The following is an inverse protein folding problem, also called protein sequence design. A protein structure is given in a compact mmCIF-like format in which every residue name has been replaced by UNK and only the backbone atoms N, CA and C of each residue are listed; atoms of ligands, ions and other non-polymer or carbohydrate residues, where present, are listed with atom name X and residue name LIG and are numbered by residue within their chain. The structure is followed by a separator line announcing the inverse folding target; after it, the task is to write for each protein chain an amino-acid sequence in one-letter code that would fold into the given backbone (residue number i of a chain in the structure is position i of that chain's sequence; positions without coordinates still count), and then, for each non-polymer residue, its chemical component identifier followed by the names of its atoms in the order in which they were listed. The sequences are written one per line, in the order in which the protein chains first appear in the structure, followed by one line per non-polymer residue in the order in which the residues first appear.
data_IF_228363629845
#
_entry.id   IF_228363629845
#
_cell.length_a   1.000
_cell.length_b   1.000
_cell.length_c   1.000
_cell.angle_alpha   90.00
_cell.angle_beta   90.00
_cell.angle_gamma   90.00
#
_symmetry.space_group_name_H-M   'P 1'
#
loop_
_entity.id
_entity.type
_entity.pdbx_description
1 polymer ?
#
# COMPACT_ATOMS: atom_id res chain seq x y z
N UNK A 1 42.02 -14.63 14.43
CA UNK A 1 40.82 -15.50 13.81
C UNK A 1 39.48 -14.77 14.16
N UNK A 2 39.49 -14.63 16.07
CA UNK A 2 37.88 -14.81 16.35
C UNK A 2 37.44 -13.21 15.80
N UNK A 3 37.96 -12.44 15.52
CA UNK A 3 37.20 -11.34 15.48
C UNK A 3 36.96 -11.27 13.69
N UNK A 4 37.33 -11.86 12.98
CA UNK A 4 36.83 -11.72 11.63
C UNK A 4 35.47 -12.28 11.84
N UNK A 5 35.27 -13.32 12.22
CA UNK A 5 34.19 -14.01 12.18
C UNK A 5 32.35 -13.44 12.92
N UNK A 6 33.21 -12.81 13.66
CA UNK A 6 32.10 -11.80 14.71
C UNK A 6 31.75 -10.49 13.15
N UNK A 7 32.20 -9.98 12.55
CA UNK A 7 31.99 -9.32 11.32
C UNK A 7 31.17 -9.46 10.35
N UNK A 8 31.36 -10.99 9.70
CA UNK A 8 30.97 -11.81 9.17
C UNK A 8 29.55 -11.86 9.40
N UNK A 9 29.47 -12.21 11.07
CA UNK A 9 28.02 -12.95 11.43
C UNK A 9 27.01 -11.30 11.74
N UNK A 10 27.95 -10.28 11.50
CA UNK A 10 27.39 -9.18 12.09
C UNK A 10 26.74 -8.38 10.24
N UNK A 11 27.29 -9.04 10.03
CA UNK A 11 27.21 -8.61 8.33
C UNK A 11 26.04 -9.44 7.56
N UNK A 12 26.04 -10.53 8.07
CA UNK A 12 25.07 -11.70 7.04
C UNK A 12 23.74 -11.48 7.84
N UNK A 13 23.79 -10.89 9.48
CA UNK A 13 22.31 -10.93 10.57
C UNK A 13 21.76 -9.33 9.43
N UNK A 14 22.36 -8.16 9.19
CA UNK A 14 21.94 -7.01 8.66
C UNK A 14 21.65 -7.40 7.24
N UNK A 15 22.20 -8.64 6.40
CA UNK A 15 21.81 -8.50 5.08
C UNK A 15 19.89 -9.62 5.13
N UNK A 16 19.94 -10.41 6.12
CA UNK A 16 18.94 -11.05 6.64
C UNK A 16 17.96 -9.79 6.86
N UNK A 17 18.14 -9.28 7.78
CA UNK A 17 17.14 -8.46 8.10
C UNK A 17 16.71 -7.29 7.59
N UNK A 18 17.50 -6.86 6.24
CA UNK A 18 17.23 -6.03 5.27
C UNK A 18 16.12 -6.85 4.24
N UNK A 19 16.49 -8.21 4.26
CA UNK A 19 15.99 -9.16 3.17
C UNK A 19 13.92 -9.14 3.68
N UNK A 20 14.23 -9.50 5.43
CA UNK A 20 12.90 -9.83 5.43
C UNK A 20 11.93 -8.00 5.88
N UNK A 21 12.54 -6.95 5.62
CA UNK A 21 11.81 -5.95 5.85
C UNK A 21 11.42 -5.54 4.12
N UNK A 22 11.46 -6.42 3.59
CA UNK A 22 11.69 -6.14 1.94
C UNK A 22 9.87 -7.34 1.46
N UNK A 23 10.38 -8.28 2.25
CA UNK A 23 9.34 -9.06 1.96
C UNK A 23 7.80 -8.78 2.44
N UNK A 24 7.79 -7.96 3.87
CA UNK A 24 6.69 -8.07 4.68
C UNK A 24 5.46 -7.73 3.97
N UNK A 25 5.88 -6.42 3.58
CA UNK A 25 4.83 -6.12 3.08
C UNK A 25 4.04 -6.23 1.94
N UNK A 26 4.22 -7.02 1.06
CA UNK A 26 3.24 -7.41 0.09
C UNK A 26 2.46 -8.69 0.28
N UNK A 27 3.09 -9.68 1.34
CA UNK A 27 2.27 -10.71 1.51
C UNK A 27 1.49 -10.76 2.68
N UNK A 28 1.51 -9.56 3.68
CA UNK A 28 0.54 -8.90 4.39
C UNK A 28 -1.04 -8.73 3.76
N UNK A 29 -0.53 -7.82 2.37
CA UNK A 29 -1.01 -6.76 1.41
C UNK A 29 -2.22 -8.14 0.84
N UNK A 30 -1.94 -9.17 0.73
CA UNK A 30 -2.72 -10.81 0.13
C UNK A 30 -3.58 -11.45 0.97
N UNK A 31 -3.51 -11.71 2.05
CA UNK A 31 -4.06 -12.36 2.60
C UNK A 31 -5.25 -11.48 3.65
N UNK A 32 -4.52 -10.29 4.18
CA UNK A 32 -5.76 -9.08 4.57
C UNK A 32 -6.52 -8.65 3.40
N UNK A 33 -5.94 -8.67 2.16
CA UNK A 33 -6.78 -7.78 1.37
C UNK A 33 -7.78 -8.81 0.97
N UNK A 34 -8.52 -10.26 1.48
CA UNK A 34 -9.20 -10.47 1.15
C UNK A 34 -10.11 -10.58 2.40
N UNK A 35 -9.98 -10.18 3.25
CA UNK A 35 -10.31 -9.68 5.01
C UNK A 35 -11.02 -8.69 4.41
N UNK A 36 -10.34 -7.48 3.89
CA UNK A 36 -10.78 -6.24 3.49
C UNK A 36 -12.24 -5.81 2.90
N UNK A 37 -12.16 -6.86 1.51
CA UNK A 37 -13.05 -6.78 0.99
C UNK A 37 -14.72 -7.79 1.16
N UNK A 38 -14.23 -7.74 2.59
CA UNK A 38 -15.88 -8.39 3.14
C UNK A 38 -15.80 -7.11 4.56
N UNK A 39 -15.12 -6.73 5.20
CA UNK A 39 -15.47 -5.73 6.52
C UNK A 39 -16.05 -4.52 5.80
N UNK A 40 -16.02 -3.54 4.33
CA UNK A 40 -16.79 -2.53 4.43
C UNK A 40 -18.22 -2.59 3.47
N UNK A 41 -19.54 -2.48 4.34
CA UNK A 41 -20.33 -1.78 3.45
C UNK A 41 -20.51 -0.48 3.36
N UNK A 42 -19.54 -0.29 2.76
CA UNK A 42 -19.57 1.04 1.72
C UNK A 42 -20.54 0.70 0.57
N UNK A 43 -21.29 2.12 0.65
CA UNK A 43 -22.38 2.26 -0.18
C UNK A 43 -22.30 1.79 -1.70
N UNK A 44 -22.31 1.08 -2.44
CA UNK A 44 -22.11 0.53 -4.14
C UNK A 44 -22.51 1.34 -4.70
N UNK A 45 -22.09 2.88 -5.18
CA UNK A 45 -22.39 3.75 -5.88
C UNK A 45 -21.13 3.20 -6.85
N UNK A 46 -22.02 2.25 -7.98
CA UNK A 46 -21.19 1.90 -9.03
C UNK A 46 -21.09 3.14 -9.82
N UNK A 47 -19.79 3.35 -10.81
CA UNK A 47 -19.32 4.76 -10.90
C UNK A 47 -18.98 6.35 -10.95
N UNK A 48 -18.13 7.07 -11.60
CA UNK A 48 -18.06 8.14 -10.76
C UNK A 48 -19.32 8.81 -10.25
N UNK A 49 -20.70 9.36 -10.40
CA UNK A 49 -21.49 9.63 -10.06
C UNK A 49 -21.75 10.87 -10.77
N UNK A 50 -20.49 11.33 -11.73
CA UNK A 50 -20.69 12.35 -12.71
C UNK A 50 -20.45 11.69 -14.31
N UNK A 51 -21.42 12.86 -14.68
CA UNK A 51 -20.62 12.52 -16.42
C UNK A 51 -19.69 12.88 -17.15
N UNK A 52 -19.45 14.06 -16.46
CA UNK A 52 -17.79 14.80 -16.55
C UNK A 52 -16.63 15.15 -15.72
N UNK A 53 -15.79 15.03 -15.76
CA UNK A 53 -14.87 15.51 -14.77
C UNK A 53 -14.07 16.62 -14.96
N UNK A 54 -13.27 17.18 -14.32
CA UNK A 54 -11.71 18.13 -14.37
C UNK A 54 -10.79 17.13 -14.54
N UNK A 55 -9.70 17.24 -15.36
CA UNK A 55 -8.40 16.58 -15.56
C UNK A 55 -7.61 17.30 -14.57
N UNK A 56 -6.52 17.22 -14.12
CA UNK A 56 -5.43 17.81 -13.51
C UNK A 56 -3.88 17.07 -13.96
N UNK A 57 -2.94 17.87 -13.64
CA UNK A 57 -1.69 17.25 -13.32
C UNK A 57 -1.03 17.39 -12.26
N UNK A 58 0.12 16.57 -11.88
CA UNK A 58 0.96 16.96 -10.61
C UNK A 58 1.76 17.97 -10.68
N UNK A 59 1.73 18.76 -9.59
CA UNK A 59 3.07 19.56 -9.40
C UNK A 59 4.23 18.83 -9.09
N UNK A 60 5.39 19.09 -9.70
CA UNK A 60 6.77 18.77 -8.91
C UNK A 60 6.63 19.27 -7.83
N UNK A 61 7.55 18.41 -6.30
CA UNK A 61 7.54 18.86 -5.26
C UNK A 61 9.16 19.19 -5.38
N UNK A 62 9.33 19.73 -4.23
CA UNK A 62 10.05 20.11 -4.34
C UNK A 62 11.60 19.33 -4.29
N UNK A 63 12.01 18.59 -4.43
CA UNK A 63 13.05 17.86 -4.42
C UNK A 63 13.21 16.65 -3.16
N UNK A 64 13.83 15.54 -3.05
CA UNK A 64 14.01 14.82 -2.43
C UNK A 64 14.99 14.77 -1.23
N UNK A 65 16.25 15.45 -1.81
CA UNK A 65 17.11 16.14 -0.37
C UNK A 65 16.45 17.23 0.27
N UNK A 66 15.66 18.12 -0.44
CA UNK A 66 15.25 19.25 0.42
C UNK A 66 13.78 18.31 1.62
N UNK A 67 13.33 17.86 0.92
CA UNK A 67 12.22 17.37 1.69
C UNK A 67 12.63 15.70 2.90
N UNK A 68 13.87 15.47 2.80
CA UNK A 68 14.70 14.82 3.54
C UNK A 68 15.39 15.32 4.49
N UNK A 69 16.14 16.69 4.39
CA UNK A 69 16.61 17.49 5.23
C UNK A 69 15.66 18.09 6.45
N UNK A 70 14.60 18.65 5.48
CA UNK A 70 13.34 19.13 6.64
C UNK A 70 12.78 18.25 7.42
N UNK A 71 12.73 17.05 6.76
CA UNK A 71 11.94 15.96 7.97
C UNK A 71 13.31 15.30 8.91
N UNK A 72 14.13 15.27 8.67
CA UNK A 72 15.53 15.07 9.70
C UNK A 72 15.71 15.91 10.65
N UNK A 73 15.38 17.65 10.00
CA UNK A 73 15.64 18.56 11.10
C UNK A 73 14.32 18.50 11.98
N UNK A 74 13.06 18.29 11.62
CA UNK A 74 11.70 17.99 12.68
C UNK A 74 11.80 17.21 13.55
N UNK A 75 12.30 15.91 13.30
CA UNK A 75 12.49 14.94 13.84
C UNK A 75 13.76 14.63 14.58
N UNK A 76 14.89 15.20 14.66
CA UNK A 76 15.98 15.28 15.44
C UNK A 76 15.69 15.70 17.09
N UNK A 77 14.69 15.99 17.55
CA UNK A 77 14.91 16.55 18.67
C UNK A 77 13.73 16.27 19.36
N UNK A 78 12.93 14.90 18.51
CA UNK A 78 11.68 14.62 18.80
C UNK A 78 12.05 13.37 20.03
N UNK A 79 10.88 13.27 21.02
CA UNK A 79 10.85 12.70 22.38
C UNK A 79 9.73 11.60 22.07
N UNK A 80 9.00 11.51 20.81
CA UNK A 80 7.88 10.50 20.27
C UNK A 80 9.00 9.08 19.24
N UNK A 81 8.27 8.43 19.45
CA UNK A 81 8.84 6.92 18.20
C UNK A 81 8.70 7.62 16.63
N UNK A 82 8.43 8.77 16.64
CA UNK A 82 9.18 9.28 14.98
C UNK A 82 10.13 10.12 15.53
N UNK A 83 11.14 9.66 15.49
CA UNK A 83 12.54 10.53 15.60
C UNK A 83 13.45 10.07 14.43
N UNK A 84 14.67 10.97 14.45
CA UNK A 84 15.83 10.26 13.81
C UNK A 84 16.95 11.11 14.62
N UNK A 85 16.83 10.92 15.55
CA UNK A 85 17.81 10.76 16.59
C UNK A 85 19.09 9.54 15.90
N UNK A 86 20.30 9.72 16.78
CA UNK A 86 21.83 9.06 16.75
C UNK A 86 22.22 9.22 15.22
N UNK A 87 23.13 8.68 14.66
CA UNK A 87 23.98 8.34 13.35
C UNK A 87 23.08 7.61 12.55
N UNK A 88 23.45 8.04 11.27
CA UNK A 88 22.84 7.63 9.75
C UNK A 88 23.71 7.59 9.14
N UNK A 89 23.28 6.82 8.09
CA UNK A 89 23.79 6.97 6.61
C UNK A 89 22.88 6.88 5.86
N UNK A 90 23.51 7.78 4.64
CA UNK A 90 22.77 8.72 3.15
C UNK A 90 23.14 7.71 2.10
N UNK A 91 22.33 6.84 1.83
CA UNK A 91 22.11 6.17 0.12
C UNK A 91 21.71 6.65 -0.92
N UNK A 92 21.80 7.11 -1.92
CA UNK A 92 20.54 7.53 -3.03
C UNK A 92 21.24 6.03 -4.30
N UNK A 93 20.22 5.71 -4.77
CA UNK A 93 19.63 4.57 -5.64
C UNK A 93 18.34 4.86 -6.57
N UNK A 94 19.28 5.36 -7.49
CA UNK A 94 18.14 6.10 -8.95
C UNK A 94 17.19 7.08 -8.14
N UNK A 95 16.41 7.51 -8.35
CA UNK A 95 15.18 8.38 -7.62
C UNK A 95 15.07 8.20 -6.49
N UNK A 96 15.68 7.35 -5.86
CA UNK A 96 15.50 7.22 -4.05
C UNK A 96 16.31 7.90 -3.27
N UNK A 97 16.19 8.76 -2.27
CA UNK A 97 17.18 8.91 -1.42
C UNK A 97 16.72 8.19 -0.35
N UNK A 98 17.76 6.97 0.47
CA UNK A 98 17.54 6.48 1.49
C UNK A 98 18.20 7.13 2.88
N UNK A 99 17.73 7.31 4.08
CA UNK A 99 17.91 7.56 5.31
C UNK A 99 18.05 6.46 6.07
N UNK A 100 19.32 5.69 6.61
CA UNK A 100 18.87 4.83 7.55
C UNK A 100 19.97 5.12 9.08
N UNK A 101 19.22 4.89 9.74
CA UNK A 101 19.46 5.61 11.40
C UNK A 101 19.93 3.90 12.23
N UNK A 102 19.98 3.90 13.29
CA UNK A 102 19.75 2.95 13.89
C UNK A 102 18.87 1.98 14.72
N UNK A 103 18.05 2.47 14.41
CA UNK A 103 16.50 2.30 14.94
C UNK A 103 15.54 2.65 13.87
N UNK A 104 15.70 3.44 12.71
CA UNK A 104 15.05 3.60 12.08
C UNK A 104 15.08 4.10 10.44
N UNK A 105 14.20 4.55 9.38
CA UNK A 105 14.60 4.63 7.69
C UNK A 105 13.87 5.73 7.74
N UNK A 106 14.06 6.87 7.08
CA UNK A 106 14.08 7.57 6.15
C UNK A 106 14.16 7.15 4.53
N UNK A 107 13.01 7.19 3.54
CA UNK A 107 13.06 7.38 2.11
C UNK A 107 12.27 8.16 1.67
N UNK A 108 12.87 8.83 0.74
CA UNK A 108 12.25 9.91 -0.33
C UNK A 108 12.62 9.54 -1.61
N UNK A 109 11.09 9.56 -1.91
CA UNK A 109 11.22 9.08 -3.60
C UNK A 109 10.69 10.31 -4.76
N UNK A 110 11.39 10.04 -5.99
CA UNK A 110 10.95 10.99 -7.19
C UNK A 110 11.14 12.69 -6.67
N UNK A 111 10.20 13.50 -6.81
CA UNK A 111 10.56 14.43 -6.63
C UNK A 111 10.11 15.53 -4.64
N UNK A 112 10.24 14.26 -4.10
CA UNK A 112 9.70 14.49 -3.17
C UNK A 112 8.31 14.42 -2.21
N UNK A 113 7.47 14.30 -3.14
CA UNK A 113 6.04 13.66 -2.71
C UNK A 113 5.73 12.79 -2.49
N UNK A 114 6.36 11.79 -2.30
CA UNK A 114 6.57 10.03 -1.89
C UNK A 114 7.76 9.81 -0.95
N UNK A 115 7.11 9.75 0.59
CA UNK A 115 7.88 9.59 1.54
C UNK A 115 7.76 8.66 2.55
N UNK A 116 8.30 7.80 3.29
CA UNK A 116 8.66 6.36 3.91
C UNK A 116 9.15 6.47 4.96
N UNK A 117 8.52 6.62 5.90
CA UNK A 117 9.51 6.55 7.46
C UNK A 117 9.10 5.36 8.30
N UNK A 118 10.13 4.65 8.90
CA UNK A 118 10.00 3.76 9.88
C UNK A 118 10.70 3.82 10.92
N UNK A 119 9.90 3.48 12.20
CA UNK A 119 11.07 3.13 13.24
C UNK A 119 10.98 1.88 13.74
N UNK A 120 12.23 1.00 13.69
CA UNK A 120 12.45 -0.05 13.78
C UNK A 120 12.22 -1.10 15.37
N UNK A 121 12.43 -0.35 16.30
CA UNK A 121 12.50 -0.49 17.51
C UNK A 121 11.08 -0.42 18.18
N UNK A 122 10.08 -0.42 17.26
CA UNK A 122 8.79 -0.23 17.69
C UNK A 122 7.89 -1.11 16.91
N UNK A 123 8.45 -1.28 15.87
CA UNK A 123 8.20 -2.48 15.18
C UNK A 123 8.45 -3.58 15.19
N UNK A 124 9.49 -4.10 16.11
CA UNK A 124 9.73 -5.39 16.38
C UNK A 124 8.30 -5.78 17.39
N UNK A 125 7.84 -6.66 16.61
CA UNK A 125 7.12 -7.37 17.16
C UNK A 125 7.63 -8.68 18.26
N UNK A 126 7.02 -7.45 19.83
CA UNK A 126 7.56 -7.90 21.19
C UNK A 126 6.42 -8.75 21.42
N UNK A 127 6.24 -10.00 21.31
CA UNK A 127 5.29 -10.88 22.23
C UNK A 127 4.33 -10.00 23.30
N UNK A 128 5.20 -9.07 24.20
CA UNK A 128 4.67 -8.70 25.41
C UNK A 128 3.80 -7.39 25.18
N UNK A 129 3.76 -6.96 23.47
CA UNK A 129 2.92 -5.86 23.09
C UNK A 129 2.21 -6.09 22.34
N UNK A 130 1.88 -7.36 21.96
CA UNK A 130 1.07 -7.33 20.92
C UNK A 130 -0.25 -7.64 21.82
N UNK A 131 -1.82 -7.58 20.91
CA UNK A 131 -2.87 -7.79 22.09
C UNK A 131 -3.69 -8.93 21.06
N UNK A 132 -4.77 -9.40 21.36
CA UNK A 132 -5.52 -10.06 20.91
C UNK A 132 -6.55 -9.35 20.33
N UNK A 133 -7.23 -9.97 18.82
CA UNK A 133 -7.80 -9.36 17.37
C UNK A 133 -8.89 -8.64 18.23
N UNK A 134 -9.07 -9.17 19.37
CA UNK A 134 -10.90 -8.48 20.02
C UNK A 134 -10.41 -7.12 21.24
N UNK A 135 -8.83 -6.80 21.29
CA UNK A 135 -8.34 -5.75 22.30
C UNK A 135 -8.11 -4.74 21.14
N UNK A 136 -7.86 -5.22 19.97
CA UNK A 136 -7.26 -3.85 18.82
C UNK A 136 -7.65 -2.80 18.84
N UNK A 137 -7.06 -1.35 18.44
CA UNK A 137 -7.84 -0.04 18.40
C UNK A 137 -8.73 -0.28 17.00
N UNK A 138 -9.82 0.25 17.28
CA UNK A 138 -11.26 0.59 16.99
C UNK A 138 -10.64 1.67 15.70
N UNK A 139 -11.49 1.22 13.73
CA UNK A 139 -11.40 1.98 13.13
C UNK A 139 -11.59 3.69 13.05
N UNK A 140 -12.73 3.68 14.07
CA UNK A 140 -12.53 5.12 14.49
C UNK A 140 -11.91 5.69 15.13
N UNK A 141 -11.50 5.05 16.27
CA UNK A 141 -9.72 5.49 16.89
C UNK A 141 -8.31 5.59 16.22
N UNK A 142 -8.31 4.68 15.19
CA UNK A 142 -6.92 4.52 14.02
C UNK A 142 -7.38 6.11 13.37
N UNK A 143 -8.90 6.34 13.09
CA UNK A 143 -9.25 7.59 12.10
C UNK A 143 -8.82 8.83 12.88
N UNK A 144 -9.11 9.02 14.00
CA UNK A 144 -9.27 10.39 15.34
C UNK A 144 -7.54 10.35 15.20
N UNK A 145 -6.59 9.05 15.53
CA UNK A 145 -5.02 9.40 16.28
C UNK A 145 -4.64 9.94 14.76
N UNK A 146 -5.06 9.56 13.40
CA UNK A 146 -4.88 9.63 12.24
C UNK A 146 -4.34 11.10 11.55
N UNK A 147 -5.47 11.74 11.81
CA UNK A 147 -6.17 12.88 11.87
C UNK A 147 -5.06 13.91 12.58
N UNK A 148 -5.29 13.49 13.71
CA UNK A 148 -4.45 14.42 14.92
C UNK A 148 -2.65 14.23 14.36
N UNK A 149 -2.26 13.10 14.10
CA UNK A 149 -0.71 12.92 13.79
C UNK A 149 -0.89 14.05 12.45
N UNK A 150 -1.54 13.80 11.23
CA UNK A 150 -1.55 14.46 10.17
C UNK A 150 -1.41 16.06 10.34
N UNK A 151 -2.69 16.41 11.28
CA UNK A 151 -2.62 18.01 11.50
C UNK A 151 -1.40 18.59 12.10
N UNK A 152 -1.25 17.55 13.81
CA UNK A 152 0.16 18.30 13.83
C UNK A 152 1.77 17.91 13.75
N UNK A 153 2.07 16.92 12.85
CA UNK A 153 3.03 16.87 12.29
C UNK A 153 3.33 16.56 11.03
N UNK A 154 2.70 16.51 9.99
CA UNK A 154 2.22 16.28 8.45
C UNK A 154 1.90 17.27 7.51
N UNK A 155 1.42 18.27 8.64
CA UNK A 155 0.78 19.61 7.56
C UNK A 155 1.41 20.32 6.83
N UNK A 156 2.60 20.32 6.54
CA UNK A 156 3.33 20.83 5.90
C UNK A 156 3.22 20.24 4.75
N UNK A 157 3.36 18.91 4.59
CA UNK A 157 3.40 17.80 3.28
C UNK A 157 2.22 17.56 3.25
N UNK A 158 1.12 17.43 3.83
CA UNK A 158 -0.40 17.17 3.59
C UNK A 158 -1.27 18.13 3.33
N UNK A 159 -1.35 18.68 2.43
CA UNK A 159 -2.05 20.20 2.51
C UNK A 159 -3.13 19.65 1.37
N UNK A 160 -4.20 19.96 2.09
CA UNK A 160 -5.53 19.82 1.64
C UNK A 160 -6.11 21.45 0.98
N UNK A 161 -6.17 21.04 -0.04
CA UNK A 161 -7.29 22.63 -0.93
C UNK A 161 -8.31 22.90 -0.43
N UNK A 162 -8.84 24.12 -0.79
CA UNK A 162 -10.63 24.43 -0.70
C UNK A 162 -11.34 23.72 -1.13
N UNK A 163 -11.22 22.46 -1.94
CA UNK A 163 -12.23 21.38 -2.39
C UNK A 163 -11.65 20.63 -2.48
N UNK A 164 -10.86 20.14 -1.91
CA UNK A 164 -10.14 19.29 -1.32
C UNK A 164 -10.83 18.31 0.14
N UNK A 165 -10.84 17.45 0.25
CA UNK A 165 -11.32 16.14 1.37
C UNK A 165 -10.19 15.26 1.59
N UNK A 166 -9.93 15.19 3.11
CA UNK A 166 -8.95 13.82 3.46
C UNK A 166 -9.94 13.05 3.98
N UNK A 167 -10.40 11.99 3.67
CA UNK A 167 -10.66 10.72 3.76
C UNK A 167 -10.63 9.41 4.03
N UNK A 168 -11.23 8.36 4.67
CA UNK A 168 -10.25 7.44 5.92
C UNK A 168 -10.52 6.26 4.29
N UNK A 169 -9.58 5.57 3.50
CA UNK A 169 -9.85 4.92 2.89
C UNK A 169 -9.86 3.41 3.58
N UNK A 170 -9.02 2.64 4.33
CA UNK A 170 -8.95 1.30 4.93
C UNK A 170 -8.36 1.49 6.10
N UNK A 171 -8.83 0.74 6.95
CA UNK A 171 -7.46 0.53 8.39
C UNK A 171 -6.80 -1.11 7.92
N UNK A 172 -5.28 -1.36 8.16
CA UNK A 172 -5.06 -2.67 8.42
C UNK A 172 -4.55 -2.67 9.80
N UNK A 173 -4.35 -3.92 9.94
CA UNK A 173 -3.82 -4.82 11.34
C UNK A 173 -2.94 -5.60 10.91
N UNK A 174 -1.37 -5.51 11.53
CA UNK A 174 -0.41 -6.44 11.65
C UNK A 174 -0.42 -7.42 12.66
N UNK A 175 -1.11 -8.79 11.67
CA UNK A 175 -1.28 -10.09 12.37
C UNK A 175 -0.25 -11.09 12.58
N UNK A 176 -0.06 -12.01 13.61
CA UNK A 176 0.86 -12.95 13.73
C UNK A 176 0.41 -13.85 14.87
N UNK A 177 0.49 -15.05 14.76
CA UNK A 177 0.37 -16.28 15.31
C UNK A 177 -0.72 -17.17 14.02
N UNK A 178 -1.20 -17.86 14.83
CA UNK A 178 -2.21 -19.08 13.90
C UNK A 178 -1.62 -20.80 13.55
N UNK A 179 -0.13 -20.57 14.02
CA UNK A 179 0.41 -21.69 13.94
C UNK A 179 0.18 -22.24 14.95
N UNK A 180 0.24 -24.27 14.48
CA UNK A 180 0.31 -25.10 15.56
C UNK A 180 1.79 -25.41 15.29
N UNK A 181 2.34 -25.21 17.02
CA UNK A 181 3.57 -25.48 17.27
C UNK A 181 4.28 -27.08 16.97
N UNK A 182 3.26 -27.75 17.02
CA UNK A 182 3.89 -28.95 17.00
C UNK A 182 1.95 -29.80 15.90
N UNK A 183 1.85 -30.70 15.46
CA UNK A 183 0.48 -31.84 14.75
C UNK A 183 -0.40 -32.58 15.80
N UNK A 184 -1.15 -31.77 15.95
CA UNK A 184 -2.01 -31.81 16.96
C UNK A 184 -2.31 -30.80 17.72
N UNK A 185 -1.82 -30.12 18.27
CA UNK A 185 -1.82 -29.05 18.94
C UNK A 185 -2.77 -27.91 18.38
N UNK A 186 -3.67 -27.40 19.57
CA UNK A 186 -4.05 -25.98 18.73
C UNK A 186 -3.51 -24.73 18.39
N UNK A 187 -3.86 -24.41 17.56
CA UNK A 187 -3.39 -23.34 16.79
C UNK A 187 -2.70 -22.25 17.83
N UNK A 188 -1.96 -21.68 17.40
CA UNK A 188 -1.46 -20.25 18.35
C UNK A 188 -3.01 -18.89 18.20
N UNK A 189 -2.96 -18.54 19.30
CA UNK A 189 -3.96 -17.15 18.89
C UNK A 189 -3.23 -15.91 18.26
N UNK A 190 -4.19 -15.43 16.96
CA UNK A 190 -3.70 -14.34 16.81
C UNK A 190 -3.22 -13.37 17.12
N UNK A 191 -2.93 -12.89 16.86
CA UNK A 191 -2.02 -11.20 18.04
C UNK A 191 -1.62 -10.07 16.68
N UNK A 192 -2.61 -8.83 17.09
CA UNK A 192 -2.09 -8.04 16.82
C UNK A 192 -1.12 -7.05 17.34
N UNK A 193 0.02 -6.78 16.53
CA UNK A 193 1.14 -6.31 16.72
C UNK A 193 0.91 -4.31 16.27
N UNK A 194 0.55 -4.17 15.46
CA UNK A 194 0.34 -2.47 14.95
C UNK A 194 -0.79 -2.23 13.91
N UNK A 195 -1.24 -1.45 13.86
CA UNK A 195 -2.45 -1.02 13.19
C UNK A 195 -2.11 0.20 12.24
N UNK A 196 -2.74 0.14 11.07
CA UNK A 196 -2.15 1.29 10.04
C UNK A 196 -3.73 1.55 9.78
N UNK A 197 -3.90 2.96 9.73
CA UNK A 197 -5.28 3.95 8.88
C UNK A 197 -4.79 4.16 7.51
N UNK A 198 -5.26 4.55 6.84
CA UNK A 198 -4.65 4.86 4.88
C UNK A 198 -6.11 6.02 5.21
N UNK A 199 -5.30 7.21 4.50
CA UNK A 199 -5.84 8.15 3.96
C UNK A 199 -5.79 8.32 2.55
N UNK A 200 -7.06 8.79 1.91
CA UNK A 200 -7.15 9.26 0.23
C UNK A 200 -7.40 10.48 0.14
N UNK A 201 -7.34 11.09 -0.72
CA UNK A 201 -8.13 12.52 -1.18
C UNK A 201 -9.20 12.09 -1.81
N UNK A 202 -10.01 13.55 -1.80
CA UNK A 202 -11.10 13.68 -2.48
C UNK A 202 -10.69 14.97 -3.31
N UNK A 203 -11.12 15.25 -4.60
CA UNK A 203 -11.37 16.21 -4.99
C UNK A 203 -12.59 16.72 -5.64
N UNK A 204 -13.37 17.86 -5.50
CA UNK A 204 -14.63 18.15 -5.58
C UNK A 204 -15.95 17.36 -5.34
N UNK A 205 -15.18 16.27 -4.14
CA UNK A 205 -15.84 15.03 -4.15
C UNK A 205 -15.81 13.43 -5.20
N UNK A 206 -14.81 13.81 -5.41
CA UNK A 206 -14.08 12.77 -6.82
C UNK A 206 -13.16 12.27 -5.99
N UNK A 207 -13.57 10.86 -5.46
CA UNK A 207 -12.17 9.94 -5.01
C UNK A 207 -10.84 10.26 -5.87
N UNK A 208 -9.62 10.49 -5.01
CA UNK A 208 -8.49 9.73 -5.59
C UNK A 208 -8.18 8.25 -5.98
N UNK A 209 -8.12 7.78 -6.65
CA UNK A 209 -8.26 6.48 -7.21
C UNK A 209 -6.61 6.13 -7.37
N UNK A 210 -5.81 4.32 -7.06
CA UNK A 210 -4.72 4.45 -7.52
C UNK A 210 -3.64 4.61 -6.26
N UNK A 211 -2.18 4.51 -6.54
CA UNK A 211 -1.11 4.51 -5.98
C UNK A 211 -0.70 5.98 -4.95
N UNK A 212 -1.51 7.04 -6.20
CA UNK A 212 -1.25 8.24 -5.53
C UNK A 212 -2.04 8.76 -4.06
N UNK A 213 -1.92 10.20 -3.92
CA UNK A 213 -3.00 10.94 -2.69
C UNK A 213 -2.89 9.95 -1.38
N UNK A 214 -1.95 8.96 -1.53
CA UNK A 214 -2.60 7.69 -0.09
C UNK A 214 -1.60 9.09 0.93
N UNK A 215 -1.94 8.47 2.44
CA UNK A 215 -1.27 8.84 3.45
C UNK A 215 -1.34 7.70 4.90
N UNK A 216 -0.48 7.24 4.73
CA UNK A 216 -0.82 5.75 5.86
C UNK A 216 -0.07 5.94 7.09
N UNK A 217 -0.64 5.89 8.48
CA UNK A 217 -0.16 6.33 9.65
C UNK A 217 0.08 5.14 10.22
N UNK A 218 0.79 4.25 10.74
CA UNK A 218 1.37 3.06 11.60
C UNK A 218 1.27 3.21 13.46
N UNK A 219 0.37 3.02 13.69
CA UNK A 219 0.89 3.27 15.12
C UNK A 219 1.00 1.54 15.91
N UNK A 220 1.43 1.74 17.15
CA UNK A 220 1.64 0.47 18.20
C UNK A 220 0.13 0.18 18.27
N UNK A 221 -0.27 -0.99 19.41
CA UNK A 221 -1.04 -0.69 20.12
C UNK A 221 -1.62 -0.09 21.04
N UNK A 222 -1.21 0.84 21.63
CA UNK A 222 -1.18 1.92 22.28
C UNK A 222 -1.70 2.94 21.85
N UNK A 223 -1.64 3.19 20.27
CA UNK A 223 -2.26 3.87 19.82
C UNK A 223 -1.03 5.28 19.45
N UNK A 224 0.68 5.30 19.82
CA UNK A 224 1.43 5.86 19.05
C UNK A 224 2.20 5.52 17.97
N UNK A 225 2.29 6.88 17.17
CA UNK A 225 2.56 6.68 16.04
C UNK A 225 4.01 6.22 15.89
N UNK A 226 4.59 5.52 15.23
CA UNK A 226 5.50 4.53 15.12
C UNK A 226 6.13 4.43 13.14
N UNK A 227 5.39 4.83 12.19
CA UNK A 227 5.45 5.08 11.00
C UNK A 227 4.69 6.08 10.27
N UNK A 228 5.46 6.47 9.11
CA UNK A 228 3.68 6.65 8.27
C UNK A 228 4.49 6.74 6.89
N UNK A 229 3.68 6.64 5.86
CA UNK A 229 3.88 6.51 4.30
C UNK A 229 3.21 7.64 3.53
N UNK A 230 3.44 8.68 2.12
CA UNK A 230 2.70 9.74 1.87
C UNK A 230 3.06 9.39 0.28
N UNK A 231 2.55 9.57 -0.39
CA UNK A 231 2.38 10.21 -1.66
C UNK A 231 1.55 11.19 -1.98
N UNK A 232 2.05 12.65 -1.46
CA UNK A 232 0.76 13.12 -1.50
C UNK A 232 1.31 14.43 -2.34
N UNK A 233 0.79 14.93 -3.80
CA UNK A 233 1.53 15.76 -4.70
C UNK A 233 0.46 16.73 -4.85
N UNK A 234 0.55 18.06 -4.55
CA UNK A 234 -0.56 18.90 -5.36
C UNK A 234 -0.82 18.90 -6.76
N UNK A 235 -1.68 19.16 -7.03
CA UNK A 235 -2.42 18.88 -8.55
C UNK A 235 -2.94 20.76 -8.89
N UNK A 236 -2.56 20.75 -10.11
CA UNK A 236 -3.45 22.03 -10.90
C UNK A 236 -4.17 21.39 -12.43
N UNK A 237 -5.22 22.21 -12.15
CA UNK A 237 -6.31 21.96 -12.92
C UNK A 237 -5.92 22.47 -14.63
N UNK A 238 -5.79 21.12 -15.77
CA UNK A 238 -5.23 21.54 -16.84
C UNK A 238 -6.16 22.34 -17.60
N UNK A 239 -7.48 22.99 -17.05
CA UNK A 239 -8.48 23.62 -17.92
C UNK A 239 -9.40 23.33 -18.83
N UNK A 240 -8.90 21.75 -18.66
CA UNK A 240 -9.94 20.51 -19.61
C UNK A 240 -10.57 19.74 -18.92
N UNK A 241 -12.04 19.20 -19.52
CA UNK A 241 -12.74 18.15 -18.54
C UNK A 241 -12.73 17.05 -19.45
N UNK A 242 -13.00 16.07 -18.84
CA UNK A 242 -13.16 14.40 -19.55
C UNK A 242 -14.58 14.00 -19.16
N UNK A 243 -15.41 13.41 -20.41
CA UNK A 243 -16.59 12.86 -20.35
C UNK A 243 -16.09 11.43 -19.81
N UNK A 244 -17.25 11.36 -19.29
CA UNK A 244 -17.27 10.12 -18.49
C UNK A 244 -17.96 9.08 -18.87
N UNK A 245 -17.65 7.18 -19.20
CA UNK A 245 -18.24 6.47 -20.01
C UNK A 245 -19.64 6.26 -18.95
N UNK A 246 -20.32 5.36 -19.30
CA UNK A 246 -21.75 4.69 -18.58
C UNK A 246 -20.95 3.75 -18.10
N UNK A 247 -21.34 3.07 -16.60
CA UNK A 247 -20.74 1.95 -15.86
C UNK A 247 -20.70 0.52 -17.26
N UNK A 248 -21.79 0.39 -17.80
CA UNK A 248 -21.72 -0.71 -18.82
C UNK A 248 -20.61 -0.95 -19.60
N UNK A 249 -20.52 0.49 -20.38
CA UNK A 249 -18.99 1.17 -20.93
C UNK A 249 -17.92 0.46 -20.61
N UNK A 250 -17.70 1.00 -19.15
CA UNK A 250 -16.52 0.88 -18.75
C UNK A 250 -16.49 -0.76 -18.17
N UNK A 251 -17.63 -1.19 -17.14
CA UNK A 251 -17.45 -3.02 -17.51
C UNK A 251 -16.61 -3.86 -18.58
N UNK A 252 -17.18 -3.71 -19.67
CA UNK A 252 -16.94 -3.71 -21.66
C UNK A 252 -15.77 -3.44 -21.77
N UNK A 253 -14.84 -2.72 -21.30
CA UNK A 253 -13.71 -2.35 -21.31
C UNK A 253 -13.09 -2.91 -20.30
N UNK A 254 -13.70 -3.51 -19.18
CA UNK A 254 -12.63 -3.78 -18.33
C UNK A 254 -12.68 -5.42 -18.73
N UNK A 255 -12.96 -5.94 -19.32
CA UNK A 255 -13.25 -7.58 -19.60
C UNK A 255 -12.07 -7.58 -20.44
N UNK A 256 -11.62 -6.67 -21.81
CA UNK A 256 -10.54 -6.64 -22.74
C UNK A 256 -9.37 -6.05 -21.92
N UNK A 257 -9.49 -5.30 -20.69
CA UNK A 257 -8.19 -4.63 -20.33
C UNK A 257 -7.27 -4.94 -18.75
N UNK A 258 -8.41 -6.01 -18.17
CA UNK A 258 -8.10 -6.81 -17.34
C UNK A 258 -6.87 -7.48 -16.99
N UNK A 259 -6.48 -7.99 -15.71
CA UNK A 259 -5.66 -9.34 -15.41
C UNK A 259 -6.10 -10.63 -15.79
N UNK A 260 -7.35 -10.66 -15.10
CA UNK A 260 -8.15 -11.66 -15.24
C UNK A 260 -9.31 -11.76 -16.49
N UNK A 261 -9.85 -12.78 -16.64
CA UNK A 261 -11.03 -12.95 -17.37
C UNK A 261 -12.23 -12.69 -16.35
N UNK A 262 -12.91 -11.51 -16.30
CA UNK A 262 -13.58 -11.07 -15.01
C UNK A 262 -15.14 -12.01 -15.34
N UNK A 263 -15.16 -12.53 -16.58
CA UNK A 263 -16.41 -13.35 -16.78
C UNK A 263 -16.29 -15.02 -16.88
N UNK A 264 -14.60 -15.21 -16.06
CA UNK A 264 -14.28 -16.94 -16.32
C UNK A 264 -14.92 -16.70 -14.69
N UNK A 265 -15.49 -18.08 -13.90
CA UNK A 265 -16.49 -18.75 -13.31
C UNK A 265 -15.66 -18.86 -12.12
N UNK A 266 -14.09 -18.60 -12.02
CA UNK A 266 -13.35 -19.00 -11.11
C UNK A 266 -12.55 -17.29 -10.73
N UNK A 267 -13.06 -16.71 -11.40
CA UNK A 267 -12.73 -15.15 -11.06
C UNK A 267 -14.08 -14.87 -10.28
N UNK A 268 -13.30 -13.83 -9.39
CA UNK A 268 -14.67 -13.14 -8.84
C UNK A 268 -13.94 -11.41 -8.60
N UNK A 269 -15.19 -10.67 -9.32
CA UNK A 269 -15.35 -9.00 -8.64
C UNK A 269 -15.87 -9.31 -7.80
N UNK A 270 -14.80 -8.05 -7.01
CA UNK A 270 -15.20 -7.83 -5.07
C UNK A 270 -15.86 -6.15 -5.25
N UNK A 271 -14.86 -5.51 -6.20
CA UNK A 271 -15.34 -4.01 -6.02
C UNK A 271 -14.75 -3.60 -6.85
N UNK A 272 -15.60 -2.15 -7.73
CA UNK A 272 -15.34 -1.58 -8.23
C UNK A 272 -15.46 -0.20 -8.57
N UNK A 273 -14.19 0.43 -7.85
CA UNK A 273 -14.01 1.75 -7.43
C UNK A 273 -13.72 2.72 -8.50
N UNK A 274 -14.68 3.82 -8.87
CA UNK A 274 -14.41 4.75 -9.80
C UNK A 274 -13.91 6.16 -8.79
N UNK A 275 -13.09 6.67 -9.65
CA UNK A 275 -12.16 7.94 -9.36
C UNK A 275 -10.85 8.53 -10.22
N UNK A 276 -10.67 9.55 -10.17
CA UNK A 276 -9.95 10.24 -10.92
C UNK A 276 -8.31 9.10 -9.97
N UNK A 277 -7.96 8.78 -11.17
CA UNK A 277 -6.64 7.95 -11.11
C UNK A 277 -5.34 8.10 -11.77
N UNK A 278 -4.58 8.50 -10.36
CA UNK A 278 -3.22 9.02 -9.78
C UNK A 278 -2.08 7.34 -9.67
N UNK A 279 -1.56 6.98 -10.72
CA UNK A 279 -0.59 6.02 -10.79
C UNK A 279 0.38 6.30 -9.62
N UNK A 280 0.57 7.19 -8.82
CA UNK A 280 1.49 7.50 -7.73
C UNK A 280 3.09 7.87 -8.62
N UNK A 281 3.75 8.47 -7.76
CA UNK A 281 5.25 9.42 -7.93
C UNK A 281 6.10 8.00 -8.69
N UNK A 282 6.18 6.83 -8.39
CA UNK A 282 7.15 5.68 -8.80
C UNK A 282 6.63 5.54 -10.18
N UNK A 283 5.49 5.58 -10.83
CA UNK A 283 4.96 5.09 -11.99
C UNK A 283 4.61 6.09 -12.71
N UNK A 284 4.62 7.70 -12.15
CA UNK A 284 4.08 8.94 -12.64
C UNK A 284 4.69 9.03 -14.31
N UNK A 285 4.07 9.01 -15.25
CA UNK A 285 5.24 9.82 -16.31
C UNK A 285 4.72 11.37 -15.87
N UNK A 286 5.70 12.26 -15.99
CA UNK A 286 5.43 13.81 -16.05
C UNK A 286 4.49 14.21 -17.35
N UNK A 287 4.19 13.59 -17.95
CA UNK A 287 3.44 14.23 -19.11
C UNK A 287 1.96 13.20 -18.58
N UNK A 288 1.75 12.35 -17.92
CA UNK A 288 0.10 11.79 -17.54
C UNK A 288 -0.75 12.72 -16.82
N UNK A 289 -2.01 12.42 -17.29
CA UNK A 289 -2.69 13.58 -16.69
C UNK A 289 -3.28 12.84 -15.36
N UNK A 290 -4.07 13.03 -14.35
CA UNK A 290 -4.94 12.48 -13.88
C UNK A 290 -6.24 12.43 -14.21
N UNK A 291 -6.35 11.12 -14.34
CA UNK A 291 -8.13 11.62 -15.10
C UNK A 291 -9.07 10.71 -14.92
N UNK A 292 -10.18 9.96 -15.29
CA UNK A 292 -11.29 9.38 -14.80
C UNK A 292 -10.74 8.27 -14.63
N UNK A 293 -10.67 7.12 -14.67
CA UNK A 293 -10.65 5.82 -14.33
C UNK A 293 -11.38 4.68 -13.04
N UNK A 294 -11.13 3.85 -13.06
CA UNK A 294 -11.84 2.60 -12.27
C UNK A 294 -10.75 1.61 -11.88
N UNK A 295 -10.73 1.29 -10.76
CA UNK A 295 -10.08 0.44 -9.60
C UNK A 295 -11.02 -0.59 -9.63
N UNK A 296 -10.63 -2.22 -10.37
CA UNK A 296 -11.10 -3.59 -9.97
C UNK A 296 -10.46 -4.64 -9.54
N UNK A 297 -10.92 -4.26 -8.36
CA UNK A 297 -10.59 -5.52 -7.51
C UNK A 297 -11.43 -7.01 -7.62
N UNK A 298 -10.08 -7.78 -8.28
CA UNK A 298 -11.00 -9.19 -8.25
C UNK A 298 -9.56 -10.19 -7.30
N UNK A 299 -10.30 -11.80 -7.69
CA UNK A 299 -9.68 -12.43 -6.96
C UNK A 299 -9.79 -13.47 -8.07
N UNK A 300 -9.06 -14.71 -8.33
CA UNK A 300 -9.11 -15.86 -8.96
C UNK A 300 -9.17 -16.97 -7.39
N UNK A 301 -9.55 -17.96 -7.25
CA UNK A 301 -9.27 -18.97 -6.96
C UNK A 301 -9.11 -20.41 -7.97
N UNK A 302 -7.52 -20.93 -7.64
CA UNK A 302 -7.47 -22.18 -8.07
C UNK A 302 -7.17 -23.62 -7.01
N UNK A 303 -7.51 -24.60 -7.69
CA UNK A 303 -7.45 -25.65 -6.64
C UNK A 303 -6.35 -26.36 -7.16
N UNK A 304 -5.06 -25.92 -6.81
CA UNK A 304 -3.66 -26.98 -6.70
C UNK A 304 -3.42 -28.26 -6.12
N UNK A 305 -4.46 -28.46 -5.06
CA UNK A 305 -4.39 -29.91 -5.01
C UNK A 305 -5.72 -30.66 -4.63
N UNK A 306 -6.38 -31.35 -5.71
CA UNK A 306 -7.70 -31.91 -6.21
C UNK A 306 -8.24 -32.58 -4.38
N UNK A 307 -7.05 -33.69 -3.89
CA UNK A 307 -7.56 -34.24 -2.87
C UNK A 307 -7.55 -33.82 -1.71
N UNK A 308 -6.66 -32.77 -1.48
CA UNK A 308 -7.06 -31.72 -0.27
C UNK A 308 -8.27 -30.91 -0.66
N UNK A 309 -8.61 -30.60 -1.32
CA UNK A 309 -9.94 -29.49 -1.92
C UNK A 309 -11.40 -30.20 -1.56
N UNK A 310 -11.38 -31.81 -2.37
CA UNK A 310 -12.07 -32.52 -1.82
C UNK A 310 -12.46 -33.03 -0.58
N UNK A 311 -11.46 -33.10 0.19
CA UNK A 311 -11.58 -33.39 1.91
C UNK A 311 -12.09 -31.95 2.81
N UNK A 312 -11.82 -30.66 2.07
CA UNK A 312 -11.86 -29.60 3.00
C UNK A 312 -11.24 -28.87 2.00
N UNK A 313 -12.84 -27.91 1.48
CA UNK A 313 -12.68 -26.63 0.76
C UNK A 313 -12.29 -25.37 1.23
N UNK A 314 -11.54 -25.40 2.44
CA UNK A 314 -10.73 -24.32 2.74
C UNK A 314 -9.25 -24.65 2.42
N UNK A 315 -9.55 -25.85 2.27
CA UNK A 315 -7.59 -26.51 1.71
C UNK A 315 -7.46 -27.12 0.23
N UNK A 316 -6.27 -27.27 -0.20
CA UNK A 316 -6.28 -27.53 -1.79
C UNK A 316 -6.01 -26.35 -2.48
N UNK A 317 -6.44 -25.11 -2.31
CA UNK A 317 -6.22 -23.93 -3.14
C UNK A 317 -5.27 -22.98 -2.79
N UNK A 318 -5.27 -21.97 -4.07
CA UNK A 318 -5.10 -21.00 -3.99
C UNK A 318 -5.65 -19.90 -4.38
N UNK A 319 -5.58 -18.59 -3.78
CA UNK A 319 -6.28 -17.53 -3.53
C UNK A 319 -5.25 -16.44 -4.50
N UNK A 320 -5.18 -16.05 -5.73
CA UNK A 320 -4.76 -14.72 -6.20
C UNK A 320 -5.78 -13.18 -6.41
N UNK A 321 -5.89 -12.38 -5.42
CA UNK A 321 -6.06 -11.30 -5.47
C UNK A 321 -5.11 -10.03 -6.20
N UNK A 322 -6.58 -9.55 -7.17
CA UNK A 322 -5.93 -8.67 -8.33
C UNK A 322 -6.17 -7.36 -8.35
N UNK A 323 -5.73 -5.76 -8.40
CA UNK A 323 -6.24 -5.27 -8.95
C UNK A 323 -5.80 -4.15 -10.09
N UNK A 324 -6.73 -4.48 -11.11
CA UNK A 324 -6.50 -3.56 -12.31
C UNK A 324 -7.21 -2.17 -12.26
N UNK A 325 -6.29 -1.40 -12.79
CA UNK A 325 -7.12 0.04 -13.81
C UNK A 325 -7.66 0.15 -14.48
N UNK A 326 -9.04 0.75 -15.00
CA UNK A 326 -9.45 0.66 -16.02
C UNK A 326 -9.57 2.44 -16.47
N UNK A 327 -9.46 2.38 -17.87
CA UNK A 327 -9.71 4.33 -17.99
C UNK A 327 -11.09 4.18 -17.81
N UNK A 328 -12.06 5.28 -17.49
CA UNK A 328 -13.33 5.32 -17.27
C UNK A 328 -13.59 6.65 -18.41
N UNK A 329 -12.62 7.26 -19.05
CA UNK A 329 -13.11 8.73 -19.85
C UNK A 329 -13.66 8.00 -21.52
N UNK A 330 -14.66 8.52 -21.65
CA UNK A 330 -14.85 8.40 -23.55
C UNK A 330 -13.50 8.62 -24.52
N UNK A 331 -12.76 9.72 -23.88
CA UNK A 331 -11.13 9.76 -24.35
C UNK A 331 -10.05 9.56 -23.21
N UNK A 332 -8.92 8.71 -23.92
CA UNK A 332 -7.95 9.04 -22.85
C UNK A 332 -7.20 9.81 -23.40
N UNK A 333 -6.55 11.08 -22.61
CA UNK A 333 -5.44 11.83 -22.58
C UNK A 333 -4.09 11.40 -23.52
N UNK A 334 -3.97 11.71 -24.63
CA UNK A 334 -2.51 10.87 -25.08
C UNK A 334 -1.29 11.54 -24.32
N UNK A 335 -1.50 12.86 -23.61
CA UNK A 335 -0.12 13.78 -23.15
C UNK A 335 0.23 12.33 -22.03
N UNK A 336 -0.62 11.54 -21.38
CA UNK A 336 -0.51 10.33 -20.45
C UNK A 336 -0.82 9.14 -20.96
N UNK A 337 -0.49 8.06 -21.90
CA UNK A 337 -0.37 6.93 -22.21
C UNK A 337 -0.78 6.10 -20.86
N UNK A 338 -2.35 5.84 -20.63
CA UNK A 338 -2.69 5.63 -19.19
C UNK A 338 -1.66 4.34 -19.26
N UNK A 339 -1.27 4.56 -18.20
CA UNK A 339 0.27 4.07 -17.25
C UNK A 339 0.38 2.55 -17.76
N UNK A 340 1.32 2.34 -18.07
CA UNK A 340 1.83 0.84 -18.22
C UNK A 340 1.76 -0.07 -17.01
N UNK A 341 1.60 0.20 -16.18
CA UNK A 341 1.15 -0.51 -15.29
C UNK A 341 0.66 -1.11 -15.25
N UNK A 342 -0.85 -1.06 -16.24
CA UNK A 342 -1.76 -2.42 -16.19
C UNK A 342 -1.15 -3.19 -17.57
N UNK A 343 -0.37 -2.99 -18.61
CA UNK A 343 1.01 -3.80 -19.21
C UNK A 343 1.60 -4.94 -18.06
N UNK A 344 2.21 -4.23 -16.69
CA UNK A 344 2.72 -5.31 -16.17
C UNK A 344 2.10 -6.37 -15.27
N UNK A 345 0.74 -6.60 -15.46
CA UNK A 345 -0.04 -7.91 -15.19
C UNK A 345 -0.08 -8.43 -16.19
N UNK A 346 0.67 -8.23 -17.28
CA UNK A 346 0.53 -8.71 -18.50
C UNK A 346 1.18 -10.36 -18.85
N UNK A 347 0.33 -11.29 -18.81
CA UNK A 347 0.25 -12.78 -19.34
C UNK A 347 1.68 -13.81 -18.35
N UNK A 348 2.17 -13.13 -17.56
CA UNK A 348 2.41 -14.32 -16.72
C UNK A 348 2.98 -13.56 -15.20
N UNK A 349 1.81 -13.67 -14.39
CA UNK A 349 2.03 -13.74 -12.48
C UNK A 349 3.13 -14.45 -12.36
N UNK A 350 4.15 -14.18 -12.71
CA UNK A 350 5.49 -14.44 -11.61
C UNK A 350 4.72 -14.81 -10.06
N UNK A 351 4.60 -16.36 -10.29
CA UNK A 351 4.04 -16.81 -8.57
C UNK A 351 4.95 -16.92 -8.38
N UNK A 352 5.37 -15.60 -7.53
CA UNK A 352 6.21 -15.20 -6.03
C UNK A 352 6.34 -16.70 -5.12
N UNK A 353 5.30 -17.51 -5.44
CA UNK A 353 5.87 -18.57 -4.43
C UNK A 353 5.62 -19.93 -5.63
N UNK A 354 6.39 -19.86 -6.27
CA UNK A 354 7.53 -20.89 -6.98
C UNK A 354 8.21 -21.70 -5.85
N UNK A 355 8.12 -22.25 -5.37
CA UNK A 355 9.46 -23.18 -4.64
C UNK A 355 10.63 -22.56 -5.44
N UNK A 356 11.57 -22.56 -4.53
CA UNK A 356 13.00 -22.31 -5.57
C UNK A 356 13.19 -23.91 -5.85
N UNK A 357 13.83 -24.04 -7.52
CA UNK A 357 13.42 -25.34 -8.27
C UNK A 357 14.80 -26.57 -7.65
N UNK A 358 15.55 -25.63 -6.95
CA UNK A 358 16.86 -26.47 -5.95
C UNK A 358 16.29 -25.83 -4.77
N UNK A 359 15.86 -26.67 -4.33
CA UNK A 359 15.79 -26.61 -2.50
C UNK A 359 16.82 -27.47 -2.15
N UNK A 360 17.42 -27.63 -0.76
CA UNK A 360 18.64 -29.01 -1.06
C UNK A 360 18.02 -29.99 -0.36
N UNK A 361 18.41 -30.83 -0.96
CA UNK A 361 18.33 -31.99 -1.21
C UNK A 361 18.83 -32.50 0.14
N UNK A 362 17.32 -32.83 1.48
CA UNK A 362 17.73 -33.42 2.24
C UNK A 362 18.68 -34.95 2.20
N UNK A 363 19.40 -34.89 2.39
CA UNK A 363 20.37 -36.55 2.61
C UNK A 363 19.91 -37.07 3.66
#
# INVERSE_FOLDING_TARGET
MERLNAEKAASLAIAVYVIIAFVFPFSAFAADFAHRLNSEKRSEKEGLGRNEVPLFKRIPGPGKEAVANKLIGLFKNSKTPITTQGTSKKQVKGNRLSIIGEDWFLDVNGDGTNVRYRNYKYLDSKPELAKSVSERLSNEKLEELGRVFIKQTLSEYIKIGANEELIPFYTEHAIGGGGQAKEGAPADEEKVYASTIVFTRSIDKVNIIGAGSKVAIMFNNKGTPVGFDYDWPQYRPTGKSQKVLPVEAIKNRAKKLASLDIDSPDVKVKRFDCGLYDAGVRKHDPKSVVQAGCAIHSYEKKIIDHDAYKRDKNSGHSVGAYTDFIPAGETVEEDGKWPQAMKMHGKNPVSRFAAPKDGPKLK
#
